data_IF_356233244813
#
_entry.id   IF_356233244813
#
_cell.length_a   1.000
_cell.length_b   1.000
_cell.length_c   1.000
_cell.angle_alpha   90.00
_cell.angle_beta   90.00
_cell.angle_gamma   90.00
#
_symmetry.space_group_name_H-M   'P 1'
#
loop_
_entity.id
_entity.type
_entity.pdbx_description
1 polymer ?
#
# COMPACT_ATOMS: atom_id res chain seq x y z
N UNK A 1 10.49 -0.49 -9.83
CA UNK A 1 10.60 -1.31 -8.12
C UNK A 1 11.00 -2.54 -8.22
N UNK A 2 11.71 -2.87 -9.24
CA UNK A 2 12.90 -4.28 -9.34
C UNK A 2 13.57 -4.11 -7.66
N UNK A 3 13.64 -5.27 -7.27
CA UNK A 3 14.89 -4.99 -6.21
C UNK A 3 14.13 -5.07 -4.81
N UNK A 4 12.96 -3.97 -4.79
CA UNK A 4 11.47 -3.69 -4.04
C UNK A 4 11.59 -4.80 -2.75
N UNK A 5 11.43 -5.19 -1.96
CA UNK A 5 10.88 -6.52 -1.65
C UNK A 5 9.66 -6.30 -0.52
N UNK A 6 9.61 -5.45 -0.19
CA UNK A 6 8.83 -4.83 0.85
C UNK A 6 8.06 -3.42 0.58
N UNK A 7 6.83 -2.85 0.21
CA UNK A 7 6.24 -1.76 0.19
C UNK A 7 6.24 -1.06 1.77
N UNK A 8 6.34 0.30 2.13
CA UNK A 8 6.36 1.19 3.09
C UNK A 8 5.81 2.50 2.91
N UNK A 9 4.77 1.81 3.81
CA UNK A 9 3.59 3.71 3.66
C UNK A 9 3.49 3.80 4.99
N UNK A 10 4.55 4.70 5.64
CA UNK A 10 4.15 5.46 6.96
C UNK A 10 2.97 7.00 6.42
N UNK A 11 2.66 6.78 7.36
CA UNK A 11 1.78 8.05 7.68
C UNK A 11 1.65 9.11 8.42
N UNK A 12 2.03 10.25 8.33
CA UNK A 12 2.06 11.31 9.57
C UNK A 12 0.91 11.93 9.38
N UNK A 13 0.18 13.02 10.55
CA UNK A 13 -0.81 13.54 10.86
C UNK A 13 -0.82 14.20 9.68
N UNK A 14 0.19 15.30 9.34
CA UNK A 14 -0.48 16.12 8.25
C UNK A 14 -1.13 15.58 7.11
N UNK A 15 -0.61 14.06 6.58
CA UNK A 15 -1.37 13.73 5.37
C UNK A 15 -2.12 13.10 5.65
N UNK A 16 -2.61 12.52 7.40
CA UNK A 16 -4.52 12.68 7.28
C UNK A 16 -5.20 13.46 7.28
N UNK A 17 -4.91 14.80 7.27
CA UNK A 17 -5.54 15.54 7.45
C UNK A 17 -5.77 16.20 5.87
N UNK A 18 -4.70 15.82 4.94
CA UNK A 18 -5.21 16.13 3.33
C UNK A 18 -5.61 15.09 2.82
N UNK A 19 -6.26 14.10 3.78
CA UNK A 19 -6.88 12.70 3.15
C UNK A 19 -6.16 11.86 1.70
N UNK A 20 -4.61 11.59 2.15
CA UNK A 20 -4.06 10.81 1.16
C UNK A 20 -5.12 9.45 0.44
N UNK A 21 -4.97 9.06 -0.37
CA UNK A 21 -6.00 7.80 -0.51
C UNK A 21 -5.18 6.83 -0.47
N UNK A 22 -4.24 6.45 -0.26
CA UNK A 22 -3.94 4.87 -0.06
C UNK A 22 -3.44 4.74 -1.22
N UNK A 23 -3.56 5.96 -2.28
CA UNK A 23 -3.16 4.89 -3.40
C UNK A 23 -1.43 4.22 -3.85
N UNK A 24 -0.21 5.14 -2.85
CA UNK A 24 0.67 4.14 -2.93
C UNK A 24 0.98 2.91 -2.74
N UNK A 25 0.11 2.56 -1.32
CA UNK A 25 -0.34 1.22 -0.89
C UNK A 25 -1.02 0.16 -1.85
N UNK A 26 -2.18 0.77 -2.14
CA UNK A 26 -2.52 -0.08 -3.75
C UNK A 26 -1.51 -0.18 -4.59
N UNK A 27 -0.76 0.59 -5.10
CA UNK A 27 0.85 0.68 -5.87
C UNK A 27 1.67 -0.50 -5.86
N UNK A 28 2.05 -0.54 -4.11
CA UNK A 28 2.54 -1.79 -3.84
C UNK A 28 2.04 -2.79 -3.52
N UNK A 29 0.87 -3.37 -3.96
CA UNK A 29 0.24 -4.69 -3.41
C UNK A 29 -0.28 -4.64 -5.09
N UNK A 30 -0.21 -3.72 -6.00
CA UNK A 30 -0.99 -4.44 -7.60
C UNK A 30 0.49 -5.08 -8.02
N UNK A 31 2.08 -4.45 -7.34
CA UNK A 31 3.30 -5.45 -7.68
C UNK A 31 3.73 -6.70 -7.23
N UNK A 32 2.25 -6.81 -5.95
CA UNK A 32 2.98 -8.45 -5.37
C UNK A 32 3.29 -7.95 -4.13
N UNK A 33 4.09 -6.91 -3.73
CA UNK A 33 4.86 -6.54 -2.64
C UNK A 33 4.04 -6.78 -1.13
N UNK A 34 4.46 -7.57 -0.21
CA UNK A 34 4.16 -7.58 1.01
C UNK A 34 4.42 -6.20 1.49
N UNK A 35 2.91 -5.35 2.00
CA UNK A 35 3.14 -3.65 2.36
C UNK A 35 2.52 -2.91 4.18
N UNK A 36 4.04 -2.88 4.15
CA UNK A 36 3.55 -2.58 5.84
C UNK A 36 3.15 -0.83 6.14
N UNK A 37 2.12 -0.79 6.52
CA UNK A 37 1.10 0.64 6.61
C UNK A 37 1.21 1.23 7.72
N UNK A 38 0.65 2.41 8.10
CA UNK A 38 0.33 2.90 9.14
C UNK A 38 -0.99 2.72 9.30
N UNK A 39 -1.71 2.22 10.26
CA UNK A 39 -3.04 1.65 10.66
C UNK A 39 -4.09 2.92 10.43
N UNK A 40 -4.22 3.59 9.52
CA UNK A 40 -5.03 5.54 9.67
C UNK A 40 -5.60 5.51 8.45
N UNK A 41 -6.21 6.54 8.41
CA UNK A 41 -6.65 7.01 7.29
C UNK A 41 -7.59 5.83 6.58
N UNK A 42 -7.05 6.07 4.95
CA UNK A 42 -7.83 5.26 4.20
C UNK A 42 -7.21 3.30 4.36
N UNK A 43 -5.75 3.20 4.52
CA UNK A 43 -5.40 1.90 5.35
C UNK A 43 -5.97 0.83 5.89
N UNK A 44 -6.87 1.13 6.63
CA UNK A 44 -7.82 0.21 6.99
C UNK A 44 -8.41 -0.50 6.22
N UNK A 45 -9.04 0.29 5.33
CA UNK A 45 -9.92 -0.22 4.36
C UNK A 45 -9.51 -1.16 3.36
N UNK A 46 -8.01 -0.88 3.27
CA UNK A 46 -7.54 -1.68 2.13
C UNK A 46 -6.82 -2.47 2.79
N UNK A 47 -6.09 -2.61 3.46
CA UNK A 47 -5.16 -3.76 4.30
C UNK A 47 -6.16 -4.70 5.22
N UNK A 48 -6.25 -5.73 5.26
CA UNK A 48 -6.48 -6.54 6.10
C UNK A 48 -5.45 -7.17 6.88
N UNK A 49 -5.44 -6.83 8.37
CA UNK A 49 -3.97 -7.41 9.21
C UNK A 49 -3.66 -8.44 9.38
N UNK A 50 -2.36 -9.09 8.97
CA UNK A 50 -2.24 -10.31 8.77
C UNK A 50 -2.36 -10.97 7.50
N UNK A 51 -3.36 -10.48 6.63
CA UNK A 51 -3.88 -11.10 5.67
C UNK A 51 -3.30 -10.97 4.32
N UNK A 52 -3.07 -9.90 3.93
CA UNK A 52 -3.54 -9.10 2.40
C UNK A 52 -2.29 -8.15 2.90
N UNK A 53 -1.53 -7.59 3.81
CA UNK A 53 -0.78 -6.80 4.37
C UNK A 53 -0.55 -6.43 6.14
N UNK A 54 0.09 -5.64 6.17
CA UNK A 54 0.50 -5.43 8.42
C UNK A 54 0.24 -3.87 8.20
N UNK A 55 -0.54 -3.66 9.27
CA UNK A 55 -0.87 -2.56 9.50
C UNK A 55 0.01 -2.19 10.85
N UNK A 56 0.25 -0.78 11.25
CA UNK A 56 1.67 -0.66 12.53
C UNK A 56 0.91 0.37 12.75
N UNK A 57 1.25 1.01 14.14
CA UNK A 57 0.71 2.21 14.36
C UNK A 57 2.09 2.82 15.73
N UNK A 58 2.64 1.91 15.58
CA UNK A 58 4.24 2.39 16.65
C UNK A 58 5.56 2.19 15.97
N UNK A 59 6.53 3.30 16.32
CA UNK A 59 7.92 2.65 16.12
C UNK A 59 8.01 1.39 16.01
N UNK A 60 7.92 0.97 17.51
CA UNK A 60 8.17 -0.45 17.76
C UNK A 60 7.49 -1.46 16.89
N UNK A 61 6.14 -1.28 16.31
CA UNK A 61 5.54 -2.05 15.69
C UNK A 61 6.19 -2.32 14.17
N UNK A 62 6.39 -0.99 13.92
CA UNK A 62 7.15 -0.40 12.41
C UNK A 62 8.59 -1.78 12.81
N UNK A 63 9.11 -1.92 13.53
CA UNK A 63 10.66 -2.49 13.61
C UNK A 63 10.58 -3.92 13.36
N UNK A 64 9.37 -4.17 14.24
CA UNK A 64 8.84 -5.78 14.49
C UNK A 64 8.50 -6.18 12.82
N UNK A 65 7.91 -4.87 12.43
CA UNK A 65 7.07 -5.87 11.30
C UNK A 65 8.15 -5.75 10.13
N UNK A 66 9.18 -4.92 10.09
CA UNK A 66 10.06 -5.20 8.67
C UNK A 66 10.89 -6.06 9.11
N UNK A 67 11.57 -6.14 10.10
CA UNK A 67 12.23 -7.25 10.53
C UNK A 67 12.02 -8.34 10.52
N UNK A 68 10.34 -8.56 10.93
CA UNK A 68 10.30 -10.04 10.33
C UNK A 68 9.93 -10.58 9.05
N UNK A 69 9.67 -9.56 8.32
CA UNK A 69 9.59 -9.55 7.00
C UNK A 69 10.73 -9.65 6.22
N UNK A 70 11.51 -8.87 6.52
CA UNK A 70 13.20 -9.50 5.85
C UNK A 70 13.66 -10.45 6.57
N UNK A 71 13.27 -11.55 7.86
CA UNK A 71 13.55 -12.53 7.96
C UNK A 71 13.08 -13.47 7.37
N UNK A 72 11.68 -13.54 6.79
CA UNK A 72 10.66 -14.59 6.42
C UNK A 72 9.95 -14.54 5.14
N UNK A 73 11.15 -15.03 4.17
CA UNK A 73 10.61 -14.81 2.73
C UNK A 73 9.09 -15.63 1.91
N UNK A 74 8.83 -16.60 2.85
CA UNK A 74 7.38 -17.20 2.88
C UNK A 74 6.37 -16.63 3.23
N UNK A 75 6.37 -15.72 4.55
CA UNK A 75 5.59 -14.96 5.20
C UNK A 75 5.13 -13.70 4.10
N UNK A 76 6.85 -12.79 3.09
CA UNK A 76 6.94 -11.89 2.29
C UNK A 76 5.70 -12.35 1.26
N UNK A 77 6.44 -13.40 0.81
CA UNK A 77 5.48 -14.26 -0.45
C UNK A 77 4.06 -14.01 -0.60
N UNK A 78 3.48 -14.83 0.76
CA UNK A 78 1.93 -15.02 1.14
C UNK A 78 1.32 -13.81 1.62
N UNK A 79 1.88 -12.78 2.13
CA UNK A 79 1.29 -11.31 2.02
C UNK A 79 1.37 -10.82 0.56
N UNK A 80 2.41 -11.08 -0.17
CA UNK A 80 2.29 -10.30 -1.29
C UNK A 80 1.77 -10.50 -2.27
N UNK A 81 1.29 -12.11 -2.43
CA UNK A 81 0.33 -12.49 -3.52
C UNK A 81 -0.98 -12.25 -3.12
N UNK A 82 -1.32 -12.24 -1.82
CA UNK A 82 -2.76 -11.81 -0.84
C UNK A 82 -3.39 -10.42 -1.15
N UNK A 83 -1.69 -9.45 -1.19
CA UNK A 83 -2.62 -7.96 -1.47
C UNK A 83 -2.72 -8.28 -3.03
N UNK A 84 -1.59 -8.61 -3.78
CA UNK A 84 -2.01 -8.42 -5.37
C UNK A 84 -3.45 -8.86 -5.86
N UNK A 85 -3.91 -10.31 -5.10
CA UNK A 85 -5.62 -10.62 -5.46
C UNK A 85 -6.43 -9.67 -4.47
N UNK A 86 -6.03 -8.94 -3.69
CA UNK A 86 -7.00 -8.08 -3.53
C UNK A 86 -7.40 -6.99 -4.12
N UNK A 87 -6.00 -6.28 -4.40
CA UNK A 87 -6.14 -5.20 -5.49
C UNK A 87 -6.85 -5.80 -7.13
N UNK A 88 -6.53 -7.15 -7.69
CA UNK A 88 -7.27 -7.73 -9.11
C UNK A 88 -8.62 -7.44 -8.61
N UNK A 89 -9.23 -7.81 -7.25
CA UNK A 89 -10.76 -8.13 -7.16
C UNK A 89 -11.17 -6.87 -6.96
N UNK A 90 -10.60 -6.35 -6.21
CA UNK A 90 -11.41 -4.62 -5.11
C UNK A 90 -10.88 -3.74 -6.04
N UNK A 91 -10.20 -3.16 -6.94
CA UNK A 91 -9.48 -1.98 -7.80
C UNK A 91 -8.65 -2.71 -8.66
N UNK A 92 -9.90 -3.32 -9.46
CA UNK A 92 -9.55 -3.80 -10.84
C UNK A 92 -8.49 -2.72 -11.58
N UNK A 93 -7.75 -3.61 -12.99
CA UNK A 93 -6.94 -2.94 -13.56
C UNK A 93 -7.57 -1.46 -14.39
N UNK A 94 -8.71 -1.72 -14.60
CA UNK A 94 -9.32 -0.58 -15.53
C UNK A 94 -9.80 0.20 -14.41
N UNK A 95 -10.17 0.24 -12.72
CA UNK A 95 -10.48 1.03 -11.86
C UNK A 95 -9.42 2.32 -11.65
N UNK A 96 -8.08 1.26 -11.67
CA UNK A 96 -6.75 1.64 -11.19
C UNK A 96 -6.62 2.54 -12.53
N UNK A 97 -6.88 2.08 -13.51
CA UNK A 97 -6.01 3.25 -15.17
C UNK A 97 -7.18 4.51 -14.75
N UNK A 98 -8.47 3.91 -14.67
CA UNK A 98 -9.33 5.18 -14.80
C UNK A 98 -8.86 6.23 -13.47
N UNK A 99 -8.35 5.93 -12.63
CA UNK A 99 -8.11 6.85 -11.59
C UNK A 99 -6.73 7.42 -11.89
N UNK A 100 -5.84 6.82 -12.09
CA UNK A 100 -4.82 7.01 -12.65
C UNK A 100 -4.88 8.46 -13.83
N UNK A 101 -5.71 8.09 -14.96
CA UNK A 101 -5.33 8.95 -15.55
C UNK A 101 -6.26 9.96 -15.34
N UNK A 102 -7.60 10.28 -14.59
CA UNK A 102 -8.23 11.28 -13.95
C UNK A 102 -7.08 12.15 -13.45
N UNK A 103 -6.17 11.59 -12.16
CA UNK A 103 -4.76 12.19 -11.66
C UNK A 103 -3.56 13.36 -12.92
N UNK A 104 -3.19 12.61 -13.77
CA UNK A 104 -2.66 12.85 -14.77
C UNK A 104 -3.10 14.32 -15.46
N UNK A 105 -4.64 13.74 -15.60
CA UNK A 105 -5.37 14.88 -16.32
C UNK A 105 -5.46 16.35 -15.65
N UNK A 106 -5.49 15.88 -14.69
CA UNK A 106 -5.63 17.17 -13.16
C UNK A 106 -4.53 18.14 -13.54
N UNK A 107 -3.78 17.13 -13.42
CA UNK A 107 -2.17 17.97 -13.23
C UNK A 107 -1.97 18.06 -14.67
N UNK A 108 -2.48 18.04 -15.92
CA UNK A 108 -1.96 18.29 -16.71
C UNK A 108 -2.69 19.92 -16.77
N UNK A 109 -4.07 20.26 -16.78
CA UNK A 109 -4.69 20.93 -16.47
C UNK A 109 -4.21 22.34 -15.72
N UNK A 110 -3.79 21.74 -14.53
CA UNK A 110 -3.01 22.54 -13.64
C UNK A 110 -1.68 23.38 -14.30
N UNK A 111 -1.12 22.61 -15.36
CA UNK A 111 0.17 23.24 -15.59
C UNK A 111 -0.37 24.12 -17.13
N UNK A 112 -0.70 24.15 -17.54
CA UNK A 112 -1.42 25.17 -18.99
C UNK A 112 -1.59 26.67 -18.42
#
# INVERSE_FOLDING_TARGET
LQGIDIGVYPLVNDDWVLGKSGLKAIQYMAFGLPTVATGAGTTPRIIRQMENGWLVNSDQEWVEALETLVKNPILRRKLGEAARTTVLENYSTHVIKSNYLKILNKLTNNKA
#
